data_IF_340842404578
#
_entry.id   IF_340842404578
#
_cell.length_a   1.000
_cell.length_b   1.000
_cell.length_c   1.000
_cell.angle_alpha   90.00
_cell.angle_beta   90.00
_cell.angle_gamma   90.00
#
_symmetry.space_group_name_H-M   'P 1'
#
loop_
_entity.id
_entity.type
_entity.pdbx_description
1 polymer ?
#
# COMPACT_ATOMS: atom_id res chain seq x y z
N UNK A 1 3.64 -10.61 -1.41
CA UNK A 1 3.40 -9.00 -0.99
C UNK A 1 3.92 -7.83 -2.39
N UNK A 2 3.15 -6.76 -2.03
CA UNK A 2 4.16 -6.34 -3.08
C UNK A 2 5.29 -5.71 -3.45
N UNK A 3 5.53 -5.20 -4.24
CA UNK A 3 7.13 -4.76 -4.76
C UNK A 3 6.63 -3.91 -5.73
N UNK A 4 8.00 -3.35 -6.07
CA UNK A 4 7.82 -2.14 -7.25
C UNK A 4 7.51 -2.95 -8.20
N UNK A 5 7.19 -4.25 -8.73
CA UNK A 5 6.98 -4.97 -9.82
C UNK A 5 5.60 -4.14 -10.44
N UNK A 6 4.66 -4.29 -8.77
CA UNK A 6 3.56 -3.62 -9.57
C UNK A 6 3.28 -2.42 -10.46
N UNK A 7 3.93 -1.69 -10.68
CA UNK A 7 4.33 0.11 -10.60
C UNK A 7 4.88 -0.16 -12.09
N UNK A 8 5.73 -1.28 -12.82
CA UNK A 8 6.54 -0.69 -13.87
C UNK A 8 5.81 -0.76 -14.75
N UNK A 9 4.95 -0.83 -15.50
CA UNK A 9 3.92 -0.15 -16.19
C UNK A 9 3.95 1.02 -16.10
N UNK A 10 3.11 1.74 -15.04
CA UNK A 10 3.00 2.84 -14.79
C UNK A 10 4.42 3.71 -14.36
N UNK A 11 5.31 3.20 -14.41
CA UNK A 11 7.10 3.94 -13.78
C UNK A 11 7.68 4.28 -15.28
N UNK A 12 7.29 2.97 -16.07
CA UNK A 12 7.65 3.19 -17.38
C UNK A 12 7.24 4.04 -18.28
N UNK A 13 5.94 4.43 -18.31
CA UNK A 13 4.94 5.27 -18.63
C UNK A 13 5.11 6.61 -18.11
N UNK A 14 5.96 7.06 -16.68
CA UNK A 14 6.17 7.97 -16.43
C UNK A 14 7.26 8.42 -16.59
N UNK A 15 8.67 8.14 -16.78
CA UNK A 15 9.97 8.09 -16.90
C UNK A 15 10.58 9.11 -17.34
N UNK A 16 9.56 9.96 -18.33
CA UNK A 16 10.13 11.03 -19.43
C UNK A 16 9.38 12.21 -18.87
N UNK A 17 8.38 12.06 -17.32
CA UNK A 17 7.87 13.50 -16.67
C UNK A 17 7.82 13.24 -15.49
N UNK A 18 8.45 12.48 -14.87
CA UNK A 18 8.91 12.02 -13.47
C UNK A 18 9.60 11.37 -12.77
N UNK A 19 10.72 11.19 -11.90
CA UNK A 19 11.25 10.14 -11.20
C UNK A 19 9.73 9.65 -10.07
N UNK A 20 10.01 8.51 -10.94
CA UNK A 20 9.24 7.74 -9.67
C UNK A 20 10.26 6.88 -8.92
N UNK A 21 9.66 6.58 -7.39
CA UNK A 21 10.49 5.92 -6.05
C UNK A 21 9.01 4.98 -5.76
N UNK A 22 9.40 3.76 -5.35
CA UNK A 22 8.02 2.84 -4.91
C UNK A 22 9.05 2.98 -3.16
N UNK A 23 8.18 3.00 -2.38
CA UNK A 23 7.58 3.70 -0.88
C UNK A 23 7.89 2.02 -0.51
N UNK A 24 8.93 2.04 0.70
CA UNK A 24 9.19 0.57 1.33
C UNK A 24 7.87 0.43 2.59
N UNK A 25 6.72 -0.45 2.57
CA UNK A 25 6.04 -0.58 3.21
C UNK A 25 6.02 -1.51 4.38
N UNK A 26 7.01 -2.21 4.77
CA UNK A 26 7.04 -3.23 5.36
C UNK A 26 7.81 -2.77 6.54
N UNK A 27 8.30 -3.78 7.89
CA UNK A 27 9.58 -3.93 8.56
C UNK A 27 8.80 -3.16 9.49
N UNK A 28 7.55 -2.72 10.20
CA UNK A 28 7.35 -2.23 10.87
C UNK A 28 5.80 -2.54 11.04
N UNK A 29 4.87 -2.46 12.16
CA UNK A 29 3.43 -2.85 12.33
C UNK A 29 2.58 -1.71 13.03
N UNK A 30 2.78 -0.13 12.48
CA UNK A 30 2.42 0.90 12.91
C UNK A 30 1.98 1.62 11.44
N UNK A 31 1.27 2.43 11.12
CA UNK A 31 0.91 2.98 10.14
C UNK A 31 1.42 4.07 10.05
N UNK A 32 1.66 5.01 10.95
CA UNK A 32 2.47 5.82 11.22
C UNK A 32 4.18 5.65 11.36
N UNK A 33 4.43 5.32 11.74
CA UNK A 33 5.99 4.86 11.33
C UNK A 33 6.21 3.83 10.32
N UNK A 34 5.25 2.86 9.26
CA UNK A 34 5.62 3.82 7.78
C UNK A 34 5.25 4.40 7.50
N UNK A 35 4.52 5.29 7.35
CA UNK A 35 4.46 6.65 6.94
C UNK A 35 5.67 8.03 6.88
N UNK A 36 6.05 7.63 8.32
CA UNK A 36 7.69 8.42 8.62
C UNK A 36 8.49 7.93 7.96
N UNK A 37 8.77 6.25 7.96
CA UNK A 37 9.69 5.54 7.23
C UNK A 37 9.82 5.97 5.67
N UNK A 38 8.13 6.01 4.87
CA UNK A 38 8.49 6.32 3.71
C UNK A 38 8.87 7.83 3.64
N UNK A 39 8.00 8.97 4.33
CA UNK A 39 8.83 10.15 4.13
C UNK A 39 9.77 10.55 4.18
N UNK A 40 10.58 9.68 4.84
CA UNK A 40 11.86 10.36 5.63
C UNK A 40 12.68 9.95 4.27
N UNK A 41 12.47 8.97 3.03
CA UNK A 41 13.18 8.85 2.22
C UNK A 41 12.47 9.67 1.09
N UNK A 42 11.84 10.55 1.13
CA UNK A 42 10.78 10.91 -0.26
C UNK A 42 11.96 12.64 -0.34
N UNK A 43 11.92 12.85 -1.51
CA UNK A 43 12.53 14.17 -1.29
C UNK A 43 11.49 15.46 -0.65
N UNK A 44 11.76 16.94 -0.38
CA UNK A 44 11.34 17.10 -0.15
C UNK A 44 10.05 17.75 -0.12
N UNK A 45 9.73 17.86 -2.15
CA UNK A 45 8.58 18.06 -2.10
C UNK A 45 8.02 16.50 -3.32
N UNK A 46 7.12 16.35 -3.09
CA UNK A 46 6.51 15.16 -3.84
C UNK A 46 4.90 14.86 -3.96
N UNK A 47 4.77 14.46 -5.69
CA UNK A 47 3.39 13.51 -5.85
C UNK A 47 3.43 12.37 -5.28
N UNK A 48 1.81 11.92 -4.61
CA UNK A 48 1.59 10.76 -3.28
C UNK A 48 0.53 9.81 -4.27
N UNK A 49 1.30 8.32 -4.86
CA UNK A 49 -0.05 7.79 -4.93
C UNK A 49 0.09 6.36 -4.16
N UNK A 50 -1.58 6.50 -3.54
CA UNK A 50 -1.25 5.16 -2.72
C UNK A 50 -2.69 3.95 -3.17
N UNK A 51 -2.04 2.62 -3.25
CA UNK A 51 -3.01 2.19 -3.67
C UNK A 51 -3.53 0.86 -2.84
N UNK A 52 -4.72 0.69 -2.11
CA UNK A 52 -4.87 -0.14 -0.86
C UNK A 52 -4.81 0.38 0.46
N UNK A 53 -4.12 -0.60 1.05
CA UNK A 53 -2.91 -0.26 2.28
C UNK A 53 -1.66 0.71 2.24
N UNK A 54 -1.54 0.94 0.61
CA UNK A 54 -0.86 2.08 0.35
C UNK A 54 -1.63 3.41 0.28
N UNK A 55 -2.41 3.18 0.21
CA UNK A 55 -3.74 4.59 0.29
C UNK A 55 -3.65 5.23 1.55
N UNK A 56 -3.91 3.65 2.78
CA UNK A 56 -3.80 4.35 4.14
C UNK A 56 -2.87 5.41 4.69
N UNK A 57 -1.44 4.25 3.88
CA UNK A 57 -0.20 4.90 4.25
C UNK A 57 -0.04 6.56 4.08
N UNK A 58 -0.64 6.50 2.54
CA UNK A 58 -0.45 7.90 2.07
C UNK A 58 -1.52 8.98 2.90
N UNK A 59 -2.48 8.29 3.01
CA UNK A 59 -3.11 9.57 4.16
C UNK A 59 -2.38 9.93 5.49
N UNK A 60 -2.07 8.77 5.64
CA UNK A 60 -1.35 8.92 7.56
C UNK A 60 0.24 9.79 6.98
N UNK A 61 1.14 9.97 5.41
CA UNK A 61 1.91 10.86 5.26
C UNK A 61 1.17 12.45 4.78
N UNK A 62 0.09 12.29 4.19
CA UNK A 62 -0.50 13.95 4.39
C UNK A 62 -0.48 14.26 5.52
N UNK A 63 -0.99 13.28 6.89
CA UNK A 63 -1.46 13.91 8.09
C UNK A 63 0.14 14.57 8.60
N UNK A 64 1.02 13.64 8.77
CA UNK A 64 2.24 14.32 9.06
C UNK A 64 3.02 15.20 8.42
N UNK A 65 2.85 15.43 7.27
CA UNK A 65 3.46 16.53 6.54
C UNK A 65 3.12 17.40 5.15
N UNK A 66 2.01 17.57 5.73
CA UNK A 66 0.72 18.31 4.30
C UNK A 66 1.41 19.08 3.55
N UNK A 67 2.57 19.71 4.00
CA UNK A 67 3.33 20.94 3.52
C UNK A 67 4.37 20.04 1.91
N UNK A 68 4.71 18.96 2.79
CA UNK A 68 5.63 18.68 1.37
C UNK A 68 4.93 17.63 0.05
N UNK A 69 3.70 17.57 0.28
CA UNK A 69 2.86 16.64 -0.85
C UNK A 69 2.08 17.84 -1.60
N UNK A 70 2.60 17.72 -2.72
CA UNK A 70 2.26 18.60 -3.59
C UNK A 70 1.00 18.30 -4.30
N UNK A 71 0.61 16.99 -4.64
CA UNK A 71 -0.37 16.27 -5.37
C UNK A 71 -0.35 14.51 -4.91
N UNK A 72 -1.65 14.28 -5.05
CA UNK A 72 -1.97 12.74 -4.08
C UNK A 72 -3.27 12.32 -5.40
N UNK A 73 -3.00 10.85 -5.43
CA UNK A 73 -3.89 9.83 -5.86
C UNK A 73 -3.85 8.67 -5.24
N UNK A 74 -5.54 8.42 -4.79
CA UNK A 74 -5.61 7.60 -3.49
C UNK A 74 -6.94 6.43 -4.17
N UNK A 75 -6.36 4.90 -4.47
CA UNK A 75 -7.02 4.20 -5.32
C UNK A 75 -7.27 2.94 -4.28
N UNK A 76 -8.37 2.65 -4.76
CA UNK A 76 -8.97 1.39 -3.72
C UNK A 76 -8.61 1.84 -2.57
N UNK A 77 -9.15 2.57 -1.38
CA UNK A 77 -8.45 2.33 -0.38
C UNK A 77 -9.64 2.94 0.31
N UNK A 78 -9.52 2.84 2.02
CA UNK A 78 -10.68 2.93 2.69
C UNK A 78 -10.04 4.31 4.23
N UNK A 79 -10.56 5.39 3.89
CA UNK A 79 -9.76 6.22 4.85
C UNK A 79 -10.78 5.79 6.77
N UNK A 80 -11.75 4.87 6.35
CA UNK A 80 -12.30 4.58 7.74
C UNK A 80 -11.64 3.85 8.96
N UNK A 81 -11.50 3.71 10.01
CA UNK A 81 -11.27 2.85 11.02
C UNK A 81 -11.98 1.73 10.96
N UNK A 82 -11.62 0.35 11.13
CA UNK A 82 -12.31 -0.61 11.20
C UNK A 82 -12.97 -0.70 12.39
N UNK A 83 -14.27 -1.13 12.04
CA UNK A 83 -14.93 -1.84 13.30
C UNK A 83 -14.77 -3.01 13.67
N UNK A 84 -15.25 -3.00 15.07
CA UNK A 84 -14.92 -3.80 15.97
C UNK A 84 -14.80 -5.52 15.89
N UNK A 85 -15.65 -5.55 15.30
CA UNK A 85 -16.43 -7.02 14.92
C UNK A 85 -14.98 -7.20 13.92
N UNK A 86 -15.00 -6.47 12.70
CA UNK A 86 -14.03 -6.68 11.74
C UNK A 86 -12.27 -6.96 12.31
N UNK A 87 -12.28 -6.08 13.32
CA UNK A 87 -10.65 -6.02 14.01
C UNK A 87 -10.45 -7.97 14.56
N UNK A 88 -11.39 -8.16 15.48
CA UNK A 88 -12.03 -9.11 15.88
C UNK A 88 -12.01 -10.63 15.15
N UNK A 89 -12.57 -10.31 13.94
CA UNK A 89 -12.21 -11.53 12.44
C UNK A 89 -10.55 -11.43 12.09
N UNK A 90 -10.21 -10.48 12.05
CA UNK A 90 -8.87 -10.91 11.85
C UNK A 90 -8.03 -11.49 12.82
N UNK A 91 -7.95 -11.25 14.06
CA UNK A 91 -7.12 -11.91 15.26
C UNK A 91 -6.83 -13.64 14.55
N UNK A 92 -7.85 -14.16 14.25
CA UNK A 92 -7.19 -15.67 13.95
C UNK A 92 -6.17 -15.71 12.98
N UNK A 93 -6.37 -14.60 11.86
CA UNK A 93 -5.20 -14.57 10.72
C UNK A 93 -4.30 -14.06 10.91
N UNK A 94 -4.12 -12.93 11.78
CA UNK A 94 -2.66 -12.50 12.53
C UNK A 94 -2.44 -13.80 12.91
N UNK A 95 -2.42 -14.45 13.88
CA UNK A 95 -2.01 -15.70 14.20
C UNK A 95 -1.55 -16.93 13.57
N UNK A 96 -2.73 -16.96 12.60
CA UNK A 96 -2.01 -17.74 11.46
C UNK A 96 -0.61 -16.93 10.55
N UNK A 97 -0.79 -16.28 10.43
CA UNK A 97 0.50 -15.22 9.62
C UNK A 97 1.64 -15.42 10.72
N UNK A 98 1.37 -15.07 12.03
CA UNK A 98 2.58 -15.45 12.83
C UNK A 98 3.16 -16.80 13.54
N UNK A 99 2.10 -17.84 12.64
CA UNK A 99 2.35 -19.05 13.32
C UNK A 99 3.09 -19.66 11.60
N UNK A 100 3.35 -18.86 10.80
CA UNK A 100 4.09 -19.13 9.16
C UNK A 100 3.23 -19.73 8.21
N UNK A 101 2.06 -19.42 8.37
CA UNK A 101 0.69 -19.95 7.52
C UNK A 101 0.39 -18.48 6.76
N UNK A 102 1.18 -17.82 6.54
CA UNK A 102 1.01 -16.44 5.89
C UNK A 102 0.74 -16.88 4.32
N UNK A 103 1.62 -18.01 3.94
CA UNK A 103 1.15 -17.80 2.04
C UNK A 103 0.03 -18.95 1.56
N UNK A 104 -0.56 -19.75 2.85
CA UNK A 104 -1.32 -20.37 2.36
C UNK A 104 -2.83 -19.44 3.26
N UNK A 105 -2.90 -18.80 4.10
CA UNK A 105 -3.34 -17.62 4.15
C UNK A 105 -3.81 -16.52 2.85
N UNK A 106 -2.85 -16.45 2.18
CA UNK A 106 -2.78 -15.14 1.03
C UNK A 106 -3.71 -16.16 0.06
N UNK A 107 -2.96 -17.29 -0.10
CA UNK A 107 -3.58 -18.11 -1.44
C UNK A 107 -5.24 -18.40 -1.29
N UNK A 108 -5.59 -18.55 0.37
CA UNK A 108 -7.29 -18.91 0.33
C UNK A 108 -8.24 -18.03 0.52
N UNK A 109 -7.50 -17.27 1.42
CA UNK A 109 -8.46 -15.92 1.38
C UNK A 109 -8.00 -14.50 1.08
N UNK A 110 -7.19 -14.33 0.23
CA UNK A 110 -7.10 -13.16 -0.19
C UNK A 110 -7.09 -13.73 -1.79
N UNK A 111 -6.41 -14.18 -2.42
CA UNK A 111 -6.53 -14.55 -3.76
C UNK A 111 -7.91 -14.67 -4.15
N UNK A 112 -8.33 -15.06 -3.77
CA UNK A 112 -10.11 -15.39 -4.19
C UNK A 112 -10.83 -14.33 -3.96
N UNK A 113 -10.41 -13.48 -3.33
CA UNK A 113 -11.70 -11.81 -3.32
C UNK A 113 -10.79 -10.92 -3.76
N UNK A 114 -9.25 -10.95 -4.55
CA UNK A 114 -8.71 -10.42 -5.92
C UNK A 114 -8.88 -10.59 -7.06
N UNK A 115 -9.07 -12.08 -7.22
CA UNK A 115 -9.35 -12.22 -8.44
C UNK A 115 -10.82 -13.14 -8.89
N UNK A 116 -11.48 -12.49 -9.98
CA UNK A 116 -12.80 -12.78 -10.23
C UNK A 116 -12.42 -14.04 -11.52
N UNK A 117 -13.54 -14.53 -11.87
CA UNK A 117 -13.00 -15.52 -13.03
C UNK A 117 -12.96 -14.76 -14.41
N UNK A 118 -13.13 -13.62 -14.45
CA UNK A 118 -12.86 -13.00 -15.90
C UNK A 118 -11.98 -12.37 -15.92
N UNK A 119 -11.25 -11.77 -15.08
CA UNK A 119 -10.40 -11.28 -14.82
C UNK A 119 -8.94 -11.95 -14.98
N UNK A 120 -8.27 -12.68 -15.13
CA UNK A 120 -7.57 -13.79 -15.06
C UNK A 120 -5.67 -12.80 -14.96
N UNK A 121 -5.57 -11.90 -15.32
CA UNK A 121 -4.67 -10.77 -15.07
C UNK A 121 -4.08 -9.42 -14.24
N UNK A 122 -5.31 -9.45 -13.47
CA UNK A 122 -4.88 -8.28 -12.52
C UNK A 122 -4.09 -8.75 -10.87
N UNK A 123 -3.25 -8.57 -11.19
CA UNK A 123 -2.07 -8.81 -9.98
C UNK A 123 -2.42 -7.30 -9.13
N UNK A 124 -3.43 -7.19 -7.90
CA UNK A 124 -3.50 -6.22 -7.35
C UNK A 124 -2.97 -6.09 -5.87
N UNK A 125 -1.82 -5.31 -6.19
CA UNK A 125 -1.29 -5.11 -5.03
C UNK A 125 -0.64 -3.98 -4.10
N UNK A 126 -0.55 -3.86 -2.91
CA UNK A 126 -0.41 -2.75 -2.36
C UNK A 126 1.19 -2.27 -2.21
N UNK A 127 0.80 -0.34 -2.86
CA UNK A 127 2.25 0.00 -2.67
C UNK A 127 2.13 1.71 -3.05
N UNK A 128 2.95 2.67 -1.96
CA UNK A 128 3.29 3.90 -2.27
C UNK A 128 4.15 4.32 -3.87
N UNK A 129 3.71 4.67 -4.53
CA UNK A 129 4.54 5.73 -5.55
C UNK A 129 4.79 7.02 -5.06
N UNK A 130 5.97 7.45 -5.28
CA UNK A 130 6.03 8.67 -4.93
C UNK A 130 6.94 9.76 -5.73
N UNK A 131 6.42 10.72 -6.63
CA UNK A 131 7.35 11.27 -7.65
C UNK A 131 7.79 12.81 -7.10
N UNK A 132 8.62 13.44 -8.23
CA UNK A 132 8.83 14.46 -8.09
C UNK A 132 8.89 15.66 -9.63
#
# INVERSE_FOLDING_TARGET
>A
MCDARMYTSQIEALKDIAECQVGYIGGVDNTANIARQVRDQAPENFALVGLSMGGIVAMEIVRQAPERVTRRALMDTNPKAEIDEVKAARQPQIEAAQAGQLEQLLREVMVLRYFTSHQPHLNWMICVLIWH
#
